data_IF_367201514933
#
_entry.id   IF_367201514933
#
_cell.length_a   1.000
_cell.length_b   1.000
_cell.length_c   1.000
_cell.angle_alpha   90.00
_cell.angle_beta   90.00
_cell.angle_gamma   90.00
#
_symmetry.space_group_name_H-M   'P 1'
#
loop_
_entity.id
_entity.type
_entity.pdbx_description
1 polymer ?
#
# COMPACT_ATOMS: atom_id res chain seq x y z
N UNK A 1 -4.79 16.13 -4.43
CA UNK A 1 -3.55 15.93 -5.13
C UNK A 1 -3.72 15.72 -6.54
N UNK A 2 -3.13 16.29 -7.30
CA UNK A 2 -2.71 15.64 -8.99
C UNK A 2 -1.97 14.58 -8.99
N UNK A 3 -2.10 13.57 -10.27
CA UNK A 3 -1.13 12.39 -10.26
C UNK A 3 0.43 12.49 -10.15
N UNK A 4 0.42 13.68 -10.99
CA UNK A 4 1.90 13.82 -10.51
C UNK A 4 2.91 14.10 -9.27
N UNK A 5 1.96 15.10 -8.30
CA UNK A 5 2.13 15.07 -6.98
C UNK A 5 1.99 13.93 -6.42
N UNK A 6 1.31 13.04 -6.45
CA UNK A 6 0.86 11.33 -6.15
C UNK A 6 2.29 10.76 -6.64
N UNK A 7 2.75 10.29 -7.53
CA UNK A 7 3.66 10.02 -8.14
C UNK A 7 5.45 10.50 -7.14
N UNK A 8 5.57 11.82 -7.24
CA UNK A 8 6.48 12.55 -6.50
C UNK A 8 6.49 11.91 -5.07
N UNK A 9 5.37 11.94 -4.18
CA UNK A 9 5.10 11.58 -2.44
C UNK A 9 5.53 9.82 -3.01
N UNK A 10 4.75 9.04 -3.32
CA UNK A 10 5.24 7.82 -3.71
C UNK A 10 6.92 7.77 -4.10
N UNK A 11 7.38 8.02 -5.06
CA UNK A 11 8.82 7.90 -4.66
C UNK A 11 10.16 8.85 -3.91
N UNK A 12 9.28 9.85 -3.00
CA UNK A 12 9.85 9.61 -2.01
C UNK A 12 9.76 8.89 -1.28
N UNK A 13 9.13 8.04 -0.75
CA UNK A 13 9.07 7.17 0.23
C UNK A 13 9.42 5.82 -0.46
N UNK A 14 9.39 5.30 -1.98
CA UNK A 14 10.12 4.40 -2.34
C UNK A 14 12.01 4.59 -2.00
N UNK A 15 12.65 5.96 -2.08
CA UNK A 15 13.80 5.97 -2.15
C UNK A 15 14.05 5.67 -0.69
N UNK A 16 13.43 6.44 0.57
CA UNK A 16 13.39 6.43 1.65
C UNK A 16 14.20 4.68 2.30
N UNK A 17 13.63 4.07 1.29
CA UNK A 17 13.71 2.31 1.90
C UNK A 17 13.50 2.35 3.58
N UNK A 18 12.42 2.55 4.21
CA UNK A 18 12.34 2.66 5.51
C UNK A 18 10.77 2.04 5.98
N UNK A 19 10.76 1.26 7.05
CA UNK A 19 9.88 0.21 7.13
C UNK A 19 9.32 0.72 8.23
N UNK A 20 9.22 1.82 8.60
CA UNK A 20 8.36 2.76 9.49
C UNK A 20 7.27 2.96 9.36
N UNK A 21 6.21 2.33 9.46
CA UNK A 21 4.52 2.29 9.26
C UNK A 21 3.80 3.61 9.22
N UNK A 22 4.05 4.37 10.10
CA UNK A 22 4.01 5.81 9.91
C UNK A 22 3.85 6.71 8.90
N UNK A 23 5.12 6.49 8.05
CA UNK A 23 5.31 6.93 7.04
C UNK A 23 4.38 6.20 5.56
N UNK A 24 3.82 5.66 5.43
CA UNK A 24 3.34 4.57 4.91
C UNK A 24 1.40 5.45 4.97
N UNK A 25 1.18 5.39 6.28
CA UNK A 25 -0.36 6.09 7.09
C UNK A 25 0.08 7.56 6.33
N UNK A 26 1.02 8.52 6.69
CA UNK A 26 0.79 9.67 6.47
C UNK A 26 0.71 9.65 5.30
N UNK A 27 1.45 9.25 3.93
CA UNK A 27 1.25 9.29 2.65
C UNK A 27 0.08 8.97 2.61
N UNK A 28 -0.55 7.89 2.82
CA UNK A 28 -1.79 7.71 2.41
C UNK A 28 -3.17 8.86 3.04
N UNK A 29 -2.67 9.22 3.83
CA UNK A 29 -3.71 10.32 4.43
C UNK A 29 -3.57 11.48 3.59
N UNK A 30 -1.94 11.74 3.63
CA UNK A 30 -1.95 13.28 2.76
C UNK A 30 -2.02 12.96 1.52
N UNK A 31 -2.27 12.02 0.42
CA UNK A 31 -3.07 11.78 -0.73
C UNK A 31 -4.55 11.52 -0.64
N UNK A 32 -4.83 11.51 0.77
CA UNK A 32 -6.46 11.34 0.58
C UNK A 32 -7.18 9.64 0.49
N UNK A 33 -5.89 8.72 0.21
CA UNK A 33 -6.13 7.30 -0.25
C UNK A 33 -6.18 6.67 0.99
N UNK A 34 -6.34 7.12 2.20
CA UNK A 34 -6.33 6.11 3.28
C UNK A 34 -7.78 5.36 3.17
N UNK A 35 -7.49 4.25 2.89
CA UNK A 35 -8.65 3.01 2.85
C UNK A 35 -9.39 2.13 3.78
N UNK A 36 -10.45 3.39 4.90
CA UNK A 36 -10.77 2.81 5.96
C UNK A 36 -11.71 1.76 6.06
N UNK A 37 -12.19 1.29 4.53
CA UNK A 37 -13.12 0.11 4.16
C UNK A 37 -12.49 -0.47 3.42
N UNK A 38 -10.78 -0.79 3.63
CA UNK A 38 -10.17 -1.98 2.56
C UNK A 38 -10.33 -3.00 2.70
N UNK A 39 -11.94 -3.71 3.47
CA UNK A 39 -12.40 -4.80 3.83
C UNK A 39 -13.29 -5.05 2.46
N UNK A 40 -14.01 -3.62 1.79
CA UNK A 40 -14.78 -4.25 0.75
C UNK A 40 -14.13 -4.60 -0.58
N UNK A 41 -12.79 -4.48 -0.89
CA UNK A 41 -11.62 -4.42 -1.56
C UNK A 41 -11.07 -6.02 -1.27
N UNK A 42 -11.13 -6.79 -0.47
CA UNK A 42 -10.64 -8.16 -0.05
C UNK A 42 -11.45 -8.96 -0.79
N UNK A 43 -10.78 -10.10 -1.34
CA UNK A 43 -11.48 -11.24 -1.43
C UNK A 43 -11.84 -12.53 -0.97
N UNK A 44 -11.05 -12.59 0.21
CA UNK A 44 -10.40 -13.60 1.13
C UNK A 44 -11.11 -13.25 2.16
N UNK A 45 -11.72 -14.58 3.23
CA UNK A 45 -12.44 -14.51 4.16
C UNK A 45 -12.42 -15.55 4.84
N UNK A 46 -11.74 -15.73 6.17
CA UNK A 46 -11.12 -14.58 6.77
C UNK A 46 -10.09 -13.82 6.02
N UNK A 47 -9.76 -12.41 6.25
CA UNK A 47 -8.44 -11.40 5.33
C UNK A 47 -7.52 -12.47 5.51
N UNK A 48 -6.96 -13.10 3.93
CA UNK A 48 -5.42 -13.70 4.42
C UNK A 48 -4.31 -12.85 3.39
N UNK A 49 -3.89 -11.90 4.33
CA UNK A 49 -2.87 -10.77 3.47
C UNK A 49 -1.99 -11.58 2.78
N UNK A 50 -1.51 -12.80 2.76
CA UNK A 50 -0.49 -13.75 1.61
C UNK A 50 -1.01 -13.82 0.34
N UNK A 51 -2.33 -14.19 0.51
CA UNK A 51 -3.75 -14.47 -0.83
C UNK A 51 -3.48 -13.03 -1.51
N UNK A 52 -3.68 -12.26 -0.81
CA UNK A 52 -4.60 -10.66 -0.81
C UNK A 52 -3.02 -10.18 -1.92
N UNK A 53 -1.87 -10.42 -1.53
CA UNK A 53 -0.95 -9.93 -2.11
C UNK A 53 -0.75 -9.99 -3.15
N UNK A 54 -0.87 -12.04 -3.78
CA UNK A 54 -0.63 -11.81 -4.94
C UNK A 54 -1.40 -11.20 -6.27
N UNK A 55 -2.24 -10.65 -5.93
CA UNK A 55 -2.78 -9.94 -6.62
C UNK A 55 -2.43 -8.00 -7.21
N UNK A 56 -1.33 -7.91 -6.62
CA UNK A 56 -0.60 -6.28 -6.98
C UNK A 56 -0.57 -6.02 -8.13
N UNK A 57 0.18 -7.67 -8.74
CA UNK A 57 0.47 -7.74 -10.58
C UNK A 57 -0.72 -6.72 -11.25
N UNK A 58 -2.02 -7.44 -11.39
CA UNK A 58 -3.02 -6.88 -11.64
C UNK A 58 -4.07 -5.90 -10.61
N UNK A 59 -3.55 -5.01 -9.80
CA UNK A 59 -4.02 -4.50 -9.01
C UNK A 59 -4.24 -2.95 -9.68
N UNK A 60 -5.61 -2.48 -9.75
CA UNK A 60 -5.78 -0.55 -10.46
C UNK A 60 -5.25 -0.08 -9.26
N UNK A 61 -5.50 1.15 -9.11
CA UNK A 61 -4.89 2.32 -7.92
C UNK A 61 -5.43 1.87 -6.85
N UNK A 62 -7.21 1.67 -6.86
CA UNK A 62 -7.60 1.75 -5.83
C UNK A 62 -7.29 0.40 -4.57
N UNK A 63 -7.40 -0.79 -5.82
CA UNK A 63 -7.14 -1.61 -4.36
C UNK A 63 -5.54 -2.06 -4.19
N UNK A 64 -4.60 -1.17 -4.80
CA UNK A 64 -3.67 -0.63 -4.33
C UNK A 64 -2.89 -0.47 -3.00
N UNK A 65 -3.70 0.72 -2.66
CA UNK A 65 -4.43 1.59 -1.55
C UNK A 65 -4.95 1.03 -0.57
N UNK A 66 -6.08 -0.36 -1.05
CA UNK A 66 -6.42 -0.83 0.12
C UNK A 66 -5.50 -2.16 0.55
N UNK A 67 -4.85 -2.70 -0.40
CA UNK A 67 -3.83 -3.70 0.17
C UNK A 67 -2.67 -2.65 0.92
N UNK A 68 -2.23 -2.32 0.95
CA UNK A 68 -1.44 -1.08 1.90
C UNK A 68 -2.34 -0.80 3.42
N UNK A 69 -3.30 -0.25 2.79
CA UNK A 69 -3.99 -0.04 4.24
C UNK A 69 -4.14 -1.36 4.91
N UNK A 70 -4.56 -2.71 4.10
CA UNK A 70 -4.61 -4.11 4.93
C UNK A 70 -3.19 -4.04 6.18
N UNK A 71 -1.94 -4.07 4.91
CA UNK A 71 -0.81 -4.36 5.69
C UNK A 71 -0.56 -3.54 6.55
N UNK A 72 -1.11 -2.55 6.94
CA UNK A 72 -1.14 -1.79 7.90
C UNK A 72 -2.22 -1.63 9.34
N UNK A 73 -3.38 -2.41 8.74
CA UNK A 73 -4.44 -2.98 9.71
C UNK A 73 -3.28 -4.27 10.34
N UNK A 74 -3.04 -5.21 9.38
CA UNK A 74 -2.10 -6.36 9.73
C UNK A 74 -1.24 -5.87 11.07
N UNK A 75 -0.50 -5.06 11.03
CA UNK A 75 0.08 -4.45 12.15
C UNK A 75 -0.77 -3.81 13.11
N UNK A 76 -1.30 -3.62 13.13
CA UNK A 76 -2.42 -2.59 14.32
C UNK A 76 -3.13 -4.33 15.01
N UNK A 77 -3.08 -5.33 14.59
CA UNK A 77 -3.48 -6.72 15.01
C UNK A 77 -2.46 -7.56 15.47
N UNK A 78 -1.30 -7.38 14.86
CA UNK A 78 0.21 -8.27 14.70
C UNK A 78 1.01 -7.26 15.01
N UNK A 79 1.55 -6.92 15.72
CA UNK A 79 2.27 -5.69 16.37
C UNK A 79 3.74 -6.34 15.80
N UNK A 80 4.69 -5.59 15.02
CA UNK A 80 5.54 -6.18 14.17
C UNK A 80 5.45 -6.16 12.57
N UNK A 81 4.26 -6.77 12.43
CA UNK A 81 3.68 -7.53 10.79
C UNK A 81 4.44 -6.45 9.46
N UNK A 82 4.18 -5.26 9.56
CA UNK A 82 4.61 -4.32 8.55
C UNK A 82 5.75 -4.54 8.66
N UNK A 83 6.84 -4.08 9.57
CA UNK A 83 8.37 -4.59 9.24
C UNK A 83 8.78 -6.07 9.07
N UNK A 84 8.35 -6.94 9.66
CA UNK A 84 8.13 -7.93 8.68
C UNK A 84 8.25 -8.23 7.27
N UNK A 85 7.12 -8.00 6.84
CA UNK A 85 6.48 -7.45 5.75
C UNK A 85 7.22 -6.89 4.64
N UNK A 86 8.07 -5.59 5.38
CA UNK A 86 9.13 -5.09 4.99
C UNK A 86 9.82 -5.90 4.24
N UNK A 87 10.56 -6.47 5.46
CA UNK A 87 12.24 -7.39 5.42
C UNK A 87 11.65 -8.21 4.17
N UNK A 88 10.53 -9.02 4.20
CA UNK A 88 10.22 -9.75 2.94
C UNK A 88 9.97 -9.38 1.75
N UNK A 89 10.12 -7.87 1.64
CA UNK A 89 9.83 -7.63 -0.09
C UNK A 89 8.52 -7.39 -0.07
N UNK A 90 7.68 -7.37 0.96
CA UNK A 90 6.14 -7.41 0.22
C UNK A 90 5.31 -6.13 0.26
N UNK A 91 6.42 -4.93 0.76
CA UNK A 91 5.79 -3.68 1.21
C UNK A 91 6.05 -2.58 -0.40
N UNK A 92 6.99 -2.45 -0.70
CA UNK A 92 7.70 -1.76 -1.58
C UNK A 92 6.74 -2.33 -2.95
N UNK A 93 6.06 -3.27 -3.33
CA UNK A 93 5.96 -3.83 -4.51
C UNK A 93 4.72 -2.57 -5.04
N UNK A 94 3.97 -2.83 -3.73
CA UNK A 94 2.53 -1.68 -3.28
C UNK A 94 2.57 -0.63 -4.26
N UNK A 95 3.85 0.11 -3.08
CA UNK A 95 3.87 1.35 -3.70
C UNK A 95 4.51 1.44 -5.32
N UNK A 96 4.93 0.79 -6.09
CA UNK A 96 5.52 0.62 -7.15
C UNK A 96 4.54 0.45 -7.95
N UNK A 97 3.49 -0.53 -7.75
CA UNK A 97 2.59 -0.62 -8.52
C UNK A 97 1.93 0.69 -8.68
N UNK A 98 1.01 1.44 -7.81
CA UNK A 98 0.78 2.62 -7.40
C UNK A 98 1.40 3.56 -8.67
N UNK A 99 2.65 3.80 -8.56
CA UNK A 99 3.38 4.33 -9.49
C UNK A 99 2.93 4.08 -10.77
N UNK A 100 3.03 2.83 -11.18
CA UNK A 100 3.08 2.51 -12.13
C UNK A 100 1.54 2.82 -13.05
N UNK A 101 0.47 2.29 -12.46
CA UNK A 101 -1.03 2.60 -12.47
C UNK A 101 -0.91 4.50 -12.24
N UNK A 102 -0.48 5.20 -12.15
CA UNK A 102 -0.57 6.69 -11.87
C UNK A 102 -0.07 7.41 -13.06
N UNK A 103 1.23 6.59 -13.61
CA UNK A 103 2.05 6.92 -14.68
C UNK A 103 1.31 6.73 -15.82
N UNK A 104 0.84 5.37 -16.03
CA UNK A 104 0.25 5.19 -17.27
C UNK A 104 -1.00 5.69 -17.59
N UNK A 105 -1.47 6.69 -17.01
CA UNK A 105 -2.47 7.58 -16.78
C UNK A 105 -2.41 9.04 -17.38
N UNK A 106 -0.93 9.39 -17.43
CA UNK A 106 -0.63 10.88 -17.67
C UNK A 106 -0.43 11.07 -19.16
#
# INVERSE_FOLDING_TARGET
MTKAEKIRKIQGILELKDSRGDLYVDLLKTMGDLKTNYGDYMITEPIDCDEELERISGADYELCTALLTMLLREDHFSNGSFERRFADGQVLPVLVRMKDVLSAGV
#
